data_IF_524907863224
#
_entry.id   IF_524907863224
#
_cell.length_a   1.000
_cell.length_b   1.000
_cell.length_c   1.000
_cell.angle_alpha   90.00
_cell.angle_beta   90.00
_cell.angle_gamma   90.00
#
_symmetry.space_group_name_H-M   'P 1'
#
loop_
_entity.id
_entity.type
_entity.pdbx_description
1 polymer ?
#
# COMPACT_ATOMS: atom_id res chain seq x y z
N UNK A 1 15.10 -58.31 27.97
CA UNK A 1 14.29 -58.20 29.14
C UNK A 1 13.18 -56.66 28.43
N UNK A 2 11.92 -57.15 27.52
CA UNK A 2 10.98 -55.81 27.68
C UNK A 2 10.07 -55.71 28.86
N UNK A 3 10.54 -54.74 29.62
CA UNK A 3 9.14 -54.34 30.47
C UNK A 3 8.22 -53.69 29.30
N UNK A 4 6.66 -54.35 30.14
CA UNK A 4 5.28 -53.85 29.84
C UNK A 4 4.92 -52.74 30.12
N UNK A 5 4.65 -51.52 30.66
CA UNK A 5 3.95 -50.91 31.46
C UNK A 5 2.69 -50.53 30.71
N UNK A 6 1.49 -51.36 31.49
CA UNK A 6 -0.15 -50.89 31.17
C UNK A 6 -0.45 -50.18 32.64
N UNK A 7 -0.35 -48.47 32.33
CA UNK A 7 -1.18 -47.79 33.42
C UNK A 7 -2.96 -48.37 33.34
N UNK A 8 -3.08 -48.82 34.95
CA UNK A 8 -4.91 -49.56 35.49
C UNK A 8 -5.56 -48.32 35.41
N UNK A 9 -5.12 -46.90 35.77
CA UNK A 9 -5.77 -46.25 35.75
C UNK A 9 -5.00 -44.60 35.50
N UNK A 10 -6.00 -44.00 34.83
CA UNK A 10 -4.93 -42.24 34.28
C UNK A 10 -5.48 -41.08 35.29
N UNK A 11 -6.39 -41.52 35.68
CA UNK A 11 -7.41 -39.94 36.38
C UNK A 11 -7.57 -39.23 35.24
N UNK A 12 -7.93 -39.62 34.51
CA UNK A 12 -8.63 -38.80 33.36
C UNK A 12 -7.64 -37.79 32.41
N UNK A 13 -6.11 -38.13 32.77
CA UNK A 13 -5.10 -37.34 31.85
C UNK A 13 -5.28 -37.36 30.61
N UNK A 14 -5.29 -38.44 29.98
CA UNK A 14 -5.53 -38.78 28.62
C UNK A 14 -6.35 -38.24 27.75
N UNK A 15 -7.89 -38.12 28.27
CA UNK A 15 -8.85 -37.59 28.27
C UNK A 15 -8.62 -35.83 27.97
N UNK A 16 -7.89 -35.16 29.28
CA UNK A 16 -7.81 -33.78 28.92
C UNK A 16 -6.39 -33.63 27.99
N UNK A 17 -5.94 -34.22 27.99
CA UNK A 17 -4.59 -34.61 26.58
C UNK A 17 -4.78 -34.43 25.18
N UNK A 18 -6.06 -35.40 24.91
CA UNK A 18 -7.14 -35.32 23.63
C UNK A 18 -7.56 -33.57 23.54
N UNK A 19 -8.34 -33.19 24.53
CA UNK A 19 -9.16 -32.29 24.86
C UNK A 19 -8.17 -31.03 24.26
N UNK A 20 -7.29 -31.11 25.06
CA UNK A 20 -6.01 -29.97 25.14
C UNK A 20 -5.38 -30.18 23.00
N UNK A 21 -5.14 -31.19 23.07
CA UNK A 21 -4.94 -31.30 21.64
C UNK A 21 -6.06 -30.85 20.44
N UNK A 22 -7.14 -30.93 20.73
CA UNK A 22 -8.82 -30.82 19.94
C UNK A 22 -8.47 -29.09 19.81
N UNK A 23 -8.26 -28.58 21.26
CA UNK A 23 -8.44 -27.36 21.29
C UNK A 23 -7.10 -26.34 20.42
N UNK A 24 -5.88 -27.24 20.57
CA UNK A 24 -4.57 -26.64 19.46
C UNK A 24 -5.31 -26.70 18.25
N UNK A 25 -6.15 -27.83 17.50
CA UNK A 25 -5.97 -27.79 16.69
C UNK A 25 -7.26 -26.62 16.10
N UNK A 26 -8.18 -26.87 16.85
CA UNK A 26 -9.05 -25.89 16.75
C UNK A 26 -8.89 -24.33 16.28
N UNK A 27 -7.44 -23.59 17.40
CA UNK A 27 -6.63 -23.16 17.22
C UNK A 27 -5.99 -22.71 16.61
N UNK A 28 -5.24 -23.70 15.41
CA UNK A 28 -4.19 -23.27 14.86
C UNK A 28 -5.34 -23.53 13.17
N UNK A 29 -6.66 -24.24 13.42
CA UNK A 29 -7.62 -23.70 11.56
C UNK A 29 -8.41 -22.02 11.71
N UNK A 30 -8.27 -21.83 13.31
CA UNK A 30 -8.94 -20.43 13.21
C UNK A 30 -7.80 -19.28 12.79
N UNK A 31 -6.50 -19.45 13.65
CA UNK A 31 -5.17 -19.26 12.80
C UNK A 31 -5.52 -18.84 11.16
N UNK A 32 -5.57 -20.28 10.48
CA UNK A 32 -5.00 -20.34 9.24
C UNK A 32 -6.14 -19.31 8.34
N UNK A 33 -7.38 -19.28 9.01
CA UNK A 33 -8.41 -18.64 8.47
C UNK A 33 -8.10 -17.13 8.75
N UNK A 34 -7.79 -16.77 9.53
CA UNK A 34 -7.59 -15.49 9.38
C UNK A 34 -6.62 -15.13 8.81
N UNK A 35 -5.39 -15.61 8.87
CA UNK A 35 -4.11 -15.52 7.79
C UNK A 35 -4.70 -15.41 6.65
N UNK A 36 -5.48 -16.32 5.85
CA UNK A 36 -5.97 -16.47 4.50
C UNK A 36 -6.98 -15.16 4.47
N UNK A 37 -8.09 -14.33 5.39
CA UNK A 37 -8.65 -13.30 5.56
C UNK A 37 -8.00 -12.11 5.25
N UNK A 38 -6.66 -12.23 6.38
CA UNK A 38 -5.67 -11.16 5.94
C UNK A 38 -4.78 -11.08 4.59
N UNK A 39 -4.34 -11.55 3.82
CA UNK A 39 -3.91 -11.72 2.82
C UNK A 39 -4.96 -11.66 1.43
N UNK A 40 -6.12 -12.31 1.59
CA UNK A 40 -7.23 -11.49 0.59
C UNK A 40 -7.81 -10.07 0.96
N UNK A 41 -7.79 -9.75 2.10
CA UNK A 41 -7.78 -8.04 2.60
C UNK A 41 -6.65 -7.07 2.23
N UNK A 42 -5.37 -7.59 1.85
CA UNK A 42 -4.45 -7.21 1.73
C UNK A 42 -3.93 -6.48 0.36
N UNK A 43 -4.19 -7.35 -0.42
CA UNK A 43 -4.31 -8.20 -2.15
C UNK A 43 -5.40 -7.12 -2.45
N UNK A 44 -6.70 -6.95 -2.06
CA UNK A 44 -7.88 -5.75 -2.10
C UNK A 44 -7.08 -4.36 -2.23
N UNK A 45 -6.60 -4.00 -0.99
CA UNK A 45 -6.43 -3.04 -0.56
C UNK A 45 -5.11 -2.31 -1.50
N UNK A 46 -4.37 -3.08 -1.99
CA UNK A 46 -3.32 -3.05 -2.90
C UNK A 46 -3.96 -2.62 -3.97
N UNK A 47 -4.30 -3.49 -4.91
CA UNK A 47 -5.40 -3.15 -5.79
C UNK A 47 -6.04 -1.97 -6.24
N UNK A 48 -6.74 -1.33 -4.68
CA UNK A 48 -7.43 -0.25 -4.63
C UNK A 48 -6.64 0.74 -4.88
N UNK A 49 -5.46 0.94 -4.08
CA UNK A 49 -4.30 2.08 -3.86
C UNK A 49 -3.94 2.03 -5.25
N UNK A 50 -3.10 0.87 -5.80
CA UNK A 50 -2.97 1.09 -7.43
C UNK A 50 -3.86 1.63 -8.25
N UNK A 51 -5.45 1.41 -8.04
CA UNK A 51 -6.51 2.44 -9.19
C UNK A 51 -6.59 3.76 -8.76
N UNK A 52 -6.75 3.95 -7.27
CA UNK A 52 -6.46 5.79 -6.60
C UNK A 52 -5.56 6.02 -7.50
N UNK A 53 -4.11 5.63 -7.17
CA UNK A 53 -2.95 6.48 -7.82
C UNK A 53 -2.39 6.78 -9.35
N UNK A 54 -3.53 5.64 -9.35
CA UNK A 54 -3.23 5.44 -11.44
C UNK A 54 -4.38 6.96 -12.00
N UNK A 55 -5.56 7.08 -11.39
CA UNK A 55 -6.34 8.16 -11.90
C UNK A 55 -5.75 9.60 -10.90
N UNK A 56 -4.98 9.27 -10.21
CA UNK A 56 -4.39 10.75 -9.30
C UNK A 56 -3.49 11.22 -10.32
N UNK A 57 -2.86 10.34 -11.10
CA UNK A 57 -1.89 10.72 -11.83
C UNK A 57 -2.13 11.21 -13.15
N UNK A 58 -3.33 10.78 -13.78
CA UNK A 58 -4.18 11.59 -15.02
C UNK A 58 -4.59 12.55 -14.60
N UNK A 59 -5.29 13.57 -13.07
CA UNK A 59 -5.14 14.47 -12.69
C UNK A 59 -4.19 15.26 -12.90
N UNK A 60 -2.73 14.73 -11.80
CA UNK A 60 -1.47 15.67 -11.54
C UNK A 60 -0.81 15.70 -13.50
N UNK A 61 -0.94 14.69 -14.16
CA UNK A 61 -0.47 15.34 -16.12
C UNK A 61 -1.73 16.81 -16.40
N UNK A 62 -2.71 16.61 -15.90
CA UNK A 62 -3.75 17.70 -16.63
C UNK A 62 -2.85 18.98 -15.84
N UNK A 63 -2.86 18.74 -14.45
CA UNK A 63 -2.50 19.87 -13.73
C UNK A 63 -1.03 20.51 -14.35
N UNK A 64 -0.04 19.90 -14.50
CA UNK A 64 0.95 20.11 -14.77
C UNK A 64 1.16 21.15 -16.07
N UNK A 65 0.03 20.86 -17.03
CA UNK A 65 0.16 21.15 -18.12
C UNK A 65 -0.52 22.72 -18.14
N UNK A 66 -1.35 22.62 -16.96
CA UNK A 66 -2.12 23.93 -17.05
C UNK A 66 -0.89 24.93 -15.84
N UNK A 67 -0.39 24.73 -14.97
CA UNK A 67 0.39 25.03 -14.29
C UNK A 67 2.24 25.65 -15.58
N UNK A 68 2.26 24.32 -16.23
CA UNK A 68 3.74 25.20 -17.56
C UNK A 68 2.56 26.39 -18.30
N UNK A 69 1.62 26.01 -19.02
CA UNK A 69 0.95 26.96 -19.72
C UNK A 69 0.77 28.54 -18.62
N UNK A 70 0.46 28.50 -17.24
CA UNK A 70 0.49 29.42 -16.62
C UNK A 70 2.13 30.76 -16.45
N UNK A 71 3.08 29.26 -16.61
CA UNK A 71 4.32 29.96 -16.32
C UNK A 71 4.48 30.63 -17.65
N UNK A 72 4.10 29.86 -18.74
CA UNK A 72 4.39 30.50 -20.05
C UNK A 72 4.42 31.75 -19.94
N UNK A 73 3.09 32.16 -19.96
CA UNK A 73 1.82 33.35 -19.67
C UNK A 73 3.07 34.11 -19.38
N UNK A 74 2.85 33.86 -17.61
CA UNK A 74 3.80 34.85 -16.79
C UNK A 74 5.13 35.80 -17.45
N UNK A 75 6.15 33.74 -18.33
CA UNK A 75 7.03 34.85 -18.65
C UNK A 75 6.68 35.68 -19.34
N UNK A 76 6.18 35.49 -20.40
CA UNK A 76 5.90 36.57 -21.43
C UNK A 76 5.09 38.02 -21.03
N UNK A 77 4.66 37.88 -19.83
CA UNK A 77 3.39 39.18 -19.06
C UNK A 77 5.47 39.93 -18.79
N UNK A 78 6.10 38.78 -17.81
CA UNK A 78 7.47 39.82 -17.51
C UNK A 78 7.88 40.05 -17.89
N UNK A 79 8.41 39.44 -19.28
CA UNK A 79 9.27 39.89 -20.52
C UNK A 79 8.78 41.50 -21.07
N UNK A 80 7.73 41.48 -20.79
CA UNK A 80 6.70 42.63 -21.56
C UNK A 80 6.70 44.44 -20.31
N UNK A 81 7.15 43.59 -19.33
CA UNK A 81 7.22 44.73 -18.01
C UNK A 81 5.60 44.66 -17.56
N UNK A 82 4.80 43.90 -17.78
CA UNK A 82 3.15 43.89 -17.18
C UNK A 82 3.41 43.22 -16.09
N UNK A 83 4.09 42.55 -15.42
CA UNK A 83 4.25 42.00 -14.02
C UNK A 83 5.51 41.93 -13.20
N UNK A 84 5.39 42.03 -12.36
CA UNK A 84 6.52 42.01 -11.94
C UNK A 84 7.60 40.44 -11.70
N UNK A 85 8.54 40.42 -11.39
CA UNK A 85 9.91 39.81 -11.06
C UNK A 85 9.07 38.78 -9.98
N UNK A 86 8.45 38.91 -8.99
CA UNK A 86 7.62 38.45 -8.05
C UNK A 86 6.90 37.37 -8.25
N UNK A 87 6.02 37.77 -8.72
CA UNK A 87 4.66 37.34 -9.50
C UNK A 87 4.93 36.60 -10.81
N UNK A 88 5.86 36.24 -11.43
CA UNK A 88 6.65 35.53 -12.38
C UNK A 88 7.64 34.29 -11.71
N UNK A 89 8.08 34.37 -10.33
CA UNK A 89 8.59 33.97 -9.89
C UNK A 89 7.27 32.91 -9.05
N UNK A 90 6.60 33.78 -8.33
CA UNK A 90 5.43 32.61 -8.07
C UNK A 90 4.40 31.67 -8.68
N UNK A 91 4.83 32.12 -10.08
CA UNK A 91 4.01 31.07 -10.91
C UNK A 91 5.59 30.07 -11.16
N UNK A 92 6.23 30.14 -11.28
CA UNK A 92 7.79 29.62 -11.38
C UNK A 92 7.70 28.43 -10.30
N UNK A 93 7.69 28.68 -8.91
CA UNK A 93 7.48 27.77 -7.75
C UNK A 93 6.52 26.98 -8.22
N UNK A 94 5.24 27.39 -8.72
CA UNK A 94 4.17 26.59 -8.49
C UNK A 94 3.39 25.48 -9.69
N UNK A 95 4.45 26.06 -10.70
CA UNK A 95 5.30 25.03 -11.53
C UNK A 95 5.89 23.23 -10.96
N UNK A 96 6.79 24.19 -10.21
CA UNK A 96 7.74 23.39 -9.73
C UNK A 96 6.87 22.81 -8.63
N UNK A 97 6.45 23.02 -7.86
CA UNK A 97 5.33 22.42 -7.16
C UNK A 97 4.10 21.22 -7.16
N UNK A 98 3.79 21.42 -8.40
CA UNK A 98 2.91 20.39 -9.66
C UNK A 98 3.61 19.61 -10.07
N UNK A 99 5.38 19.87 -10.17
CA UNK A 99 6.21 18.58 -10.93
C UNK A 99 6.25 17.33 -9.73
N UNK A 100 6.86 18.44 -8.50
CA UNK A 100 7.03 17.63 -7.45
C UNK A 100 5.73 16.67 -6.75
N UNK A 101 5.00 16.66 -6.72
CA UNK A 101 3.38 16.58 -6.78
C UNK A 101 3.23 15.39 -7.60
N UNK A 102 3.52 15.39 -9.01
CA UNK A 102 3.27 14.63 -10.08
C UNK A 102 4.87 13.06 -9.87
N UNK A 103 5.81 13.55 -9.37
CA UNK A 103 7.20 12.69 -8.92
C UNK A 103 6.38 11.63 -7.83
N UNK A 104 6.16 12.29 -6.74
CA UNK A 104 5.94 11.65 -6.04
C UNK A 104 4.70 10.45 -6.00
N UNK A 105 3.75 11.13 -6.78
CA UNK A 105 2.32 10.06 -7.32
C UNK A 105 3.09 8.90 -7.87
N UNK A 106 3.99 9.11 -9.03
CA UNK A 106 4.58 8.58 -10.05
C UNK A 106 5.70 7.23 -9.12
N UNK A 107 6.65 7.73 -7.76
CA UNK A 107 7.12 7.03 -7.18
C UNK A 107 6.10 6.20 -6.26
N UNK A 108 5.09 6.44 -5.82
CA UNK A 108 3.89 5.95 -5.11
C UNK A 108 3.02 4.87 -5.92
N UNK A 109 2.84 4.90 -7.00
CA UNK A 109 2.39 4.17 -7.96
C UNK A 109 3.06 2.86 -8.34
N UNK A 110 4.84 3.78 -8.76
CA UNK A 110 5.68 2.28 -9.03
C UNK A 110 5.42 0.96 -7.63
N UNK A 111 6.00 1.85 -6.25
CA UNK A 111 5.74 1.20 -5.03
C UNK A 111 5.21 0.36 -4.85
N UNK A 112 3.55 0.38 -5.15
CA UNK A 112 2.46 -0.46 -4.90
C UNK A 112 2.25 -1.08 -5.54
N UNK A 113 2.57 -1.21 -7.31
CA UNK A 113 2.66 -2.16 -8.76
C UNK A 113 3.70 -3.15 -7.66
N UNK A 114 4.85 -2.79 -7.17
CA UNK A 114 6.23 -3.71 -7.02
C UNK A 114 5.56 -4.26 -5.52
N UNK A 115 5.09 -4.01 -4.77
CA UNK A 115 4.10 -4.60 -3.86
C UNK A 115 3.38 -5.85 -4.45
N UNK A 116 2.38 -5.16 -4.97
CA UNK A 116 1.44 -6.17 -5.58
C UNK A 116 2.13 -7.56 -6.68
N UNK A 117 3.09 -7.06 -7.22
CA UNK A 117 3.88 -8.25 -8.32
C UNK A 117 4.84 -9.28 -6.64
N UNK A 118 5.41 -8.69 -5.81
CA UNK A 118 5.98 -9.33 -4.73
C UNK A 118 4.91 -10.34 -3.99
N UNK A 119 3.72 -9.84 -3.98
CA UNK A 119 2.32 -10.80 -3.25
C UNK A 119 2.34 -11.68 -3.90
N UNK A 120 2.71 -11.65 -5.55
CA UNK A 120 2.18 -13.19 -5.76
C UNK A 120 2.98 -14.19 -6.34
N UNK A 121 4.82 -13.48 -5.95
CA UNK A 121 5.80 -14.52 -6.13
C UNK A 121 6.57 -14.83 -4.73
N UNK A 122 5.89 -14.62 -3.51
CA UNK A 122 5.87 -15.40 -2.05
C UNK A 122 5.04 -16.16 -2.06
#
# INVERSE_FOLDING_TARGET
SVNFTLPIWDGGSKGAEIKAARISAKKSQIAFEKVKKSAKAQIATLINKLDISYRKLSVLQKQIELAKNKLDIAKFRHEDGQISTLEFLESKIYYLETQDKLLLELKDYYNSKFELEGTFRS
#
